data_IF_173317638072
#
_entry.id   IF_173317638072
#
_cell.length_a   1.000
_cell.length_b   1.000
_cell.length_c   1.000
_cell.angle_alpha   90.00
_cell.angle_beta   90.00
_cell.angle_gamma   90.00
#
_symmetry.space_group_name_H-M   'P 1'
#
loop_
_entity.id
_entity.type
_entity.pdbx_description
1 polymer ?
#
# COMPACT_ATOMS: atom_id res chain seq x y z
N UNK A 1 20.33 11.10 -5.12
CA UNK A 1 19.33 11.96 -5.64
C UNK A 1 18.07 11.32 -5.44
N UNK A 2 17.29 12.13 -4.45
CA UNK A 2 15.68 11.97 -4.62
C UNK A 2 14.94 12.24 -5.45
N UNK A 3 14.57 11.62 -6.40
CA UNK A 3 13.71 12.46 -7.67
C UNK A 3 12.00 12.48 -7.14
N UNK A 4 11.28 13.47 -7.05
CA UNK A 4 10.36 13.74 -6.80
C UNK A 4 9.32 13.18 -7.61
N UNK A 5 8.21 12.55 -7.27
CA UNK A 5 7.08 11.42 -7.81
C UNK A 5 6.50 12.49 -9.51
N UNK A 6 6.47 14.17 -9.05
CA UNK A 6 5.76 15.36 -9.94
C UNK A 6 7.08 15.55 -10.70
N UNK A 7 8.34 15.34 -10.49
CA UNK A 7 9.40 15.83 -11.65
C UNK A 7 10.37 14.60 -12.07
N UNK A 8 9.36 13.38 -12.02
CA UNK A 8 9.85 12.52 -12.82
C UNK A 8 8.59 12.04 -13.67
N UNK A 9 7.21 12.48 -13.59
CA UNK A 9 6.11 12.78 -14.38
C UNK A 9 6.04 14.10 -15.28
N UNK A 10 7.19 14.99 -14.34
CA UNK A 10 7.68 16.47 -15.67
C UNK A 10 8.62 15.73 -16.38
N UNK A 11 9.49 14.72 -16.24
CA UNK A 11 10.51 14.62 -17.29
C UNK A 11 9.85 13.78 -18.31
N UNK A 12 9.24 12.68 -17.84
CA UNK A 12 8.97 11.73 -19.17
C UNK A 12 7.71 12.46 -19.86
N UNK A 13 6.50 13.63 -18.86
CA UNK A 13 6.22 14.62 -19.96
C UNK A 13 6.90 15.22 -20.88
N UNK A 14 8.32 15.66 -20.61
CA UNK A 14 9.12 16.60 -21.08
C UNK A 14 10.01 15.70 -22.45
N UNK A 15 10.31 14.43 -22.24
CA UNK A 15 10.75 13.43 -22.87
C UNK A 15 9.36 13.25 -24.05
N UNK A 16 8.48 12.91 -23.54
CA UNK A 16 7.78 12.59 -24.67
C UNK A 16 7.39 13.96 -25.50
N UNK A 17 7.32 15.00 -25.11
CA UNK A 17 7.11 16.37 -25.97
C UNK A 17 8.06 16.58 -26.87
N UNK A 18 9.35 16.58 -26.81
CA UNK A 18 10.29 16.60 -27.09
C UNK A 18 10.93 15.91 -28.57
N UNK A 19 10.66 14.50 -28.21
CA UNK A 19 10.00 13.63 -29.48
C UNK A 19 9.52 13.79 -30.37
N UNK A 20 8.17 14.46 -29.79
CA UNK A 20 7.26 14.99 -30.72
C UNK A 20 7.23 15.98 -31.76
N UNK A 21 7.94 16.99 -30.73
CA UNK A 21 8.36 18.19 -31.63
C UNK A 21 9.58 17.98 -32.77
N UNK A 22 10.80 16.75 -32.45
CA UNK A 22 11.63 16.21 -32.92
C UNK A 22 11.19 15.35 -33.97
N UNK A 23 10.26 15.00 -33.96
CA UNK A 23 8.88 14.33 -35.24
C UNK A 23 8.43 15.32 -36.19
N UNK A 24 7.93 16.07 -35.46
CA UNK A 24 6.90 17.23 -36.64
C UNK A 24 8.36 18.21 -36.99
N UNK A 25 9.04 18.67 -36.24
CA UNK A 25 10.21 19.18 -37.24
C UNK A 25 10.60 18.44 -38.57
N UNK A 26 11.08 17.33 -38.48
CA UNK A 26 11.55 16.25 -39.39
C UNK A 26 10.67 16.19 -40.44
N UNK A 27 9.17 16.43 -40.00
CA UNK A 27 8.16 16.07 -41.15
C UNK A 27 7.56 17.56 -42.06
N UNK A 28 8.28 18.51 -41.35
CA UNK A 28 8.34 20.43 -41.64
C UNK A 28 8.87 20.78 -42.42
N UNK A 29 10.62 19.85 -42.74
CA UNK A 29 11.78 20.12 -43.33
C UNK A 29 11.29 19.74 -44.60
N UNK A 30 10.76 20.27 -45.67
CA UNK A 30 10.23 20.01 -46.75
C UNK A 30 11.62 19.93 -47.74
N UNK A 31 12.96 20.19 -47.52
CA UNK A 31 13.88 20.54 -48.55
C UNK A 31 15.09 19.77 -48.43
N UNK A 32 14.99 18.18 -48.21
CA UNK A 32 16.03 17.37 -48.51
C UNK A 32 15.72 16.20 -49.48
N UNK A 33 16.36 16.12 -50.17
CA UNK A 33 16.17 14.92 -50.88
C UNK A 33 16.53 13.48 -50.59
N UNK A 34 16.01 13.49 -49.49
CA UNK A 34 15.88 11.85 -48.63
C UNK A 34 14.37 11.45 -48.72
N UNK A 35 14.53 9.86 -49.58
CA UNK A 35 13.23 9.04 -49.62
C UNK A 35 12.20 9.42 -49.09
N UNK A 36 10.96 9.47 -49.40
CA UNK A 36 10.35 9.49 -48.17
C UNK A 36 9.84 8.13 -47.59
N UNK A 37 11.34 7.09 -47.85
CA UNK A 37 10.85 5.75 -46.76
C UNK A 37 11.73 6.19 -45.90
N UNK A 38 12.90 7.00 -46.04
CA UNK A 38 14.05 7.11 -44.36
C UNK A 38 13.33 8.40 -43.47
N UNK A 39 12.37 8.93 -43.74
CA UNK A 39 11.62 9.90 -43.05
C UNK A 39 10.70 8.72 -42.30
N UNK A 40 9.81 7.99 -43.26
CA UNK A 40 9.18 7.06 -42.33
C UNK A 40 9.55 6.31 -41.11
N UNK A 41 11.04 5.54 -41.92
CA UNK A 41 11.75 5.09 -41.12
C UNK A 41 11.81 5.83 -39.31
N UNK A 42 12.42 7.00 -39.64
CA UNK A 42 13.10 7.25 -38.65
C UNK A 42 11.70 8.24 -37.83
N UNK A 43 10.41 8.27 -37.97
CA UNK A 43 9.94 8.76 -37.46
C UNK A 43 8.94 7.23 -36.47
N UNK A 44 9.08 6.30 -37.19
CA UNK A 44 9.00 5.07 -36.85
C UNK A 44 10.32 4.57 -35.15
N UNK A 45 11.02 4.94 -35.73
CA UNK A 45 12.69 4.54 -34.51
C UNK A 45 12.63 5.72 -33.31
N UNK A 46 11.47 6.98 -33.89
CA UNK A 46 11.70 7.46 -32.65
C UNK A 46 10.16 7.66 -31.64
N UNK A 47 9.40 6.93 -32.02
CA UNK A 47 8.34 6.67 -31.85
C UNK A 47 8.22 5.00 -30.65
N UNK A 48 9.63 4.36 -31.13
CA UNK A 48 9.79 3.45 -30.61
C UNK A 48 10.78 3.26 -29.30
N UNK A 49 11.02 4.36 -29.74
CA UNK A 49 12.46 4.67 -28.66
C UNK A 49 11.56 5.43 -27.44
N UNK A 50 10.76 6.63 -27.79
CA UNK A 50 9.38 7.30 -26.93
C UNK A 50 8.66 6.25 -26.11
N UNK A 51 8.14 5.26 -26.86
CA UNK A 51 7.40 4.03 -25.73
C UNK A 51 8.91 3.12 -24.86
N UNK A 52 9.55 2.30 -25.86
CA UNK A 52 10.48 1.94 -24.51
C UNK A 52 11.10 3.01 -23.82
N UNK A 53 11.40 4.07 -23.47
CA UNK A 53 11.66 5.07 -22.44
C UNK A 53 10.37 5.42 -21.59
N UNK A 54 9.02 4.97 -21.90
CA UNK A 54 7.98 5.35 -20.92
C UNK A 54 7.65 4.12 -20.50
N UNK A 55 7.88 3.37 -21.07
CA UNK A 55 7.95 1.56 -20.24
C UNK A 55 9.18 1.52 -19.37
N UNK A 56 10.07 1.99 -19.44
CA UNK A 56 11.23 1.66 -18.84
C UNK A 56 11.04 2.36 -17.41
N UNK A 57 10.29 3.92 -18.07
CA UNK A 57 10.46 4.57 -16.26
C UNK A 57 8.98 4.38 -15.58
N UNK A 58 8.36 3.69 -15.92
CA UNK A 58 7.37 3.22 -15.57
C UNK A 58 7.45 1.85 -14.37
N UNK A 59 8.19 1.19 -15.12
CA UNK A 59 8.97 -0.21 -14.60
C UNK A 59 9.77 0.14 -13.54
N UNK A 60 10.99 1.35 -13.32
CA UNK A 60 11.36 1.72 -12.59
C UNK A 60 10.52 2.63 -11.40
N UNK A 61 9.53 3.25 -11.85
CA UNK A 61 8.90 3.34 -10.95
C UNK A 61 8.17 2.64 -9.72
N UNK A 62 7.57 1.50 -10.25
CA UNK A 62 7.16 0.69 -9.61
C UNK A 62 7.70 0.31 -9.09
N UNK A 63 9.14 -0.23 -9.29
CA UNK A 63 10.78 -0.82 -8.25
C UNK A 63 11.10 0.34 -7.19
N UNK A 64 10.81 1.38 -7.57
CA UNK A 64 11.46 2.49 -6.51
C UNK A 64 10.51 3.07 -5.48
N UNK A 65 8.63 2.86 -5.74
CA UNK A 65 8.02 2.68 -5.03
C UNK A 65 7.02 1.24 -5.19
N UNK A 66 7.54 0.36 -4.09
CA UNK A 66 6.44 -0.87 -4.05
C UNK A 66 5.21 -0.57 -3.05
N UNK A 67 4.31 -1.36 -3.82
CA UNK A 67 3.18 -1.49 -2.82
C UNK A 67 3.39 -2.08 -1.67
N UNK A 68 2.93 -1.64 -0.28
CA UNK A 68 3.48 -2.17 1.05
C UNK A 68 1.76 -2.85 1.49
N UNK A 69 1.25 -4.08 1.89
CA UNK A 69 0.37 -4.40 1.83
C UNK A 69 -0.12 -4.85 3.33
N UNK A 70 -1.24 -4.06 3.73
CA UNK A 70 -1.62 -4.46 5.15
C UNK A 70 -3.05 -5.32 5.15
N UNK A 71 -2.20 -6.45 6.26
CA UNK A 71 -3.47 -6.93 6.37
C UNK A 71 -4.39 -6.68 7.59
N UNK A 72 -5.47 -6.55 7.81
CA UNK A 72 -6.33 -6.38 8.97
C UNK A 72 -6.76 -8.00 9.72
N UNK A 73 -6.24 -8.21 10.86
CA UNK A 73 -7.35 -9.57 11.37
C UNK A 73 -7.72 -8.96 12.28
N UNK A 74 -9.54 -9.25 12.42
CA UNK A 74 -10.57 -9.15 13.54
C UNK A 74 -11.04 -10.16 13.99
N UNK A 75 -12.34 -10.28 14.43
CA UNK A 75 -13.02 -10.91 14.76
C UNK A 75 -14.33 -10.63 14.15
N UNK A 76 -14.90 -11.74 13.83
CA UNK A 76 -16.31 -10.57 13.06
C UNK A 76 -17.08 -10.12 13.95
N UNK A 77 -17.48 -10.16 15.04
CA UNK A 77 -18.39 -8.92 15.94
C UNK A 77 -17.39 -7.51 16.19
N UNK A 78 -15.88 -7.56 15.78
CA UNK A 78 -15.03 -6.73 15.66
C UNK A 78 -15.09 -5.77 14.14
N UNK A 79 -16.27 -5.85 13.22
CA UNK A 79 -16.31 -5.75 11.76
C UNK A 79 -16.09 -4.17 11.79
N UNK A 80 -17.10 -3.72 12.70
CA UNK A 80 -17.64 -1.94 12.74
C UNK A 80 -16.08 -1.05 12.87
N UNK A 81 -15.37 -1.45 13.99
CA UNK A 81 -14.28 -0.89 14.72
C UNK A 81 -13.28 -1.48 13.56
N UNK A 82 -13.14 -2.51 12.71
CA UNK A 82 -12.31 -2.57 11.82
C UNK A 82 -12.58 -1.65 10.15
N UNK A 83 -13.20 -1.37 10.23
CA UNK A 83 -14.14 -0.89 8.72
C UNK A 83 -13.73 0.98 9.35
N UNK A 84 -13.86 1.18 10.60
CA UNK A 84 -13.50 2.76 10.89
C UNK A 84 -12.20 2.89 11.16
N UNK A 85 -11.18 1.78 11.22
CA UNK A 85 -10.01 1.78 11.68
C UNK A 85 -9.08 1.77 9.52
N UNK A 86 -9.81 0.94 8.95
CA UNK A 86 -9.04 0.87 7.31
C UNK A 86 -9.55 2.34 6.69
N UNK A 87 -10.84 2.69 7.05
CA UNK A 87 -11.39 4.01 6.36
C UNK A 87 -10.25 4.85 6.84
N UNK A 88 -9.74 5.28 8.10
CA UNK A 88 -8.52 6.39 8.96
C UNK A 88 -7.47 6.15 8.40
N UNK A 89 -7.01 5.01 8.42
CA UNK A 89 -5.48 4.30 8.09
C UNK A 89 -5.35 5.18 6.25
N UNK A 90 -6.79 4.69 5.62
CA UNK A 90 -6.19 4.89 4.17
C UNK A 90 -6.33 6.11 3.58
N UNK A 91 -7.41 7.25 4.87
CA UNK A 91 -6.99 8.50 4.16
C UNK A 91 -6.05 9.25 4.81
N UNK A 92 -5.49 8.95 5.56
CA UNK A 92 -4.13 9.27 6.15
C UNK A 92 -3.02 9.37 5.28
N UNK A 93 -3.14 7.55 4.78
CA UNK A 93 -1.88 7.54 3.67
C UNK A 93 -2.02 8.32 2.48
N UNK A 94 -3.18 8.36 2.32
CA UNK A 94 -3.36 9.77 0.88
C UNK A 94 -3.51 10.50 1.16
N UNK A 95 -3.56 11.11 2.43
CA UNK A 95 -3.19 13.03 2.94
C UNK A 95 -1.39 12.61 2.78
N UNK A 96 -0.74 12.05 3.81
CA UNK A 96 0.42 11.85 3.92
C UNK A 96 1.76 10.97 3.96
N UNK A 97 0.89 10.03 2.92
CA UNK A 97 2.07 9.22 1.92
C UNK A 97 2.34 9.54 0.68
N UNK A 98 3.33 9.28 0.69
CA UNK A 98 4.08 9.29 -1.22
C UNK A 98 3.85 7.97 -1.55
N UNK A 99 3.81 7.22 -0.40
CA UNK A 99 3.77 5.57 -0.85
C UNK A 99 2.22 4.77 -0.86
N UNK A 100 2.42 3.79 -1.38
CA UNK A 100 1.17 3.12 -1.95
C UNK A 100 1.40 2.26 -1.11
N UNK A 101 0.35 2.35 0.31
CA UNK A 101 -0.11 0.93 1.01
C UNK A 101 -1.68 0.68 0.82
N UNK A 102 -2.26 -0.76 0.71
CA UNK A 102 -3.42 -1.38 0.83
C UNK A 102 -3.55 -2.55 1.46
N UNK A 103 -4.65 -1.96 2.37
CA UNK A 103 -5.43 -2.79 3.39
C UNK A 103 -6.39 -4.10 2.72
N UNK A 104 -6.46 -5.04 3.32
CA UNK A 104 -6.34 -5.99 2.65
C UNK A 104 -7.18 -6.93 3.88
N UNK A 105 -8.79 -6.90 4.06
CA UNK A 105 -9.58 -7.54 5.42
C UNK A 105 -10.56 -8.60 4.58
N UNK A 106 -10.83 -9.78 5.66
CA UNK A 106 -11.40 -10.31 5.27
C UNK A 106 -12.46 -10.57 4.02
N UNK A 107 -13.50 -9.28 4.01
CA UNK A 107 -14.76 -8.75 3.19
C UNK A 107 -14.04 -8.31 1.65
N UNK A 108 -12.37 -8.67 1.79
CA UNK A 108 -11.90 -8.36 0.54
C UNK A 108 -11.55 -9.30 -0.52
N UNK A 109 -11.95 -10.34 0.01
CA UNK A 109 -12.15 -11.83 -0.64
C UNK A 109 -13.24 -11.87 -1.75
N UNK A 110 -12.97 -12.24 -2.39
CA UNK A 110 -14.06 -12.33 -4.22
C UNK A 110 -15.02 -13.76 -3.34
N UNK A 111 -16.68 -13.24 -3.97
CA UNK A 111 -16.92 -14.72 -3.51
C UNK A 111 -16.64 -15.94 -3.97
N UNK A 112 -16.89 -16.83 -3.46
CA UNK A 112 -16.70 -18.13 -4.41
C UNK A 112 -15.46 -18.87 -4.33
N UNK A 113 -14.32 -18.12 -3.01
CA UNK A 113 -13.10 -18.29 -2.79
C UNK A 113 -13.06 -19.38 -1.64
N UNK A 114 -12.64 -20.13 -1.34
CA UNK A 114 -12.30 -20.56 0.41
C UNK A 114 -11.72 -19.38 0.97
N UNK A 115 -12.52 -19.07 1.78
CA UNK A 115 -12.52 -18.12 2.48
C UNK A 115 -11.12 -18.28 4.02
N UNK A 116 -10.88 -19.20 4.43
CA UNK A 116 -9.86 -19.66 5.08
C UNK A 116 -8.63 -19.40 4.03
N UNK A 117 -8.26 -20.25 2.93
CA UNK A 117 -7.07 -20.41 2.59
C UNK A 117 -6.99 -19.20 1.77
N UNK A 118 -7.80 -17.85 1.11
CA UNK A 118 -7.28 -16.75 1.22
C UNK A 118 -7.03 -16.09 2.24
N UNK A 119 -7.51 -15.87 3.33
CA UNK A 119 -7.12 -14.63 4.19
C UNK A 119 -6.00 -15.84 4.75
N UNK A 120 -5.25 -16.65 4.91
CA UNK A 120 -4.02 -17.40 5.44
C UNK A 120 -2.96 -16.42 4.27
N UNK A 121 -3.67 -17.06 3.16
CA UNK A 121 -2.51 -16.45 1.98
C UNK A 121 -2.06 -14.92 2.12
N UNK A 122 -2.90 -13.85 2.24
CA UNK A 122 -3.40 -12.42 2.19
C UNK A 122 -2.56 -11.88 3.61
N UNK A 123 -2.67 -12.54 4.45
CA UNK A 123 -2.00 -12.29 5.68
C UNK A 123 -0.64 -13.24 5.77
N UNK A 124 -0.16 -14.30 5.08
CA UNK A 124 1.47 -14.24 4.55
C UNK A 124 1.91 -13.45 3.50
N UNK A 125 1.25 -13.14 2.64
CA UNK A 125 1.51 -12.11 1.23
C UNK A 125 1.77 -10.32 1.79
N UNK A 126 1.04 -10.50 3.08
CA UNK A 126 1.50 -8.65 3.87
C UNK A 126 2.68 -8.65 4.54
N UNK A 127 3.37 -7.18 4.19
CA UNK A 127 3.96 -6.76 5.12
C UNK A 127 4.12 -6.88 6.90
N UNK A 128 2.86 -6.35 6.59
CA UNK A 128 2.11 -6.04 8.08
C UNK A 128 1.11 -6.28 8.63
N UNK A 129 0.78 -6.75 9.70
CA UNK A 129 -0.20 -7.53 10.28
C UNK A 129 -0.67 -6.64 11.38
N UNK A 130 -2.13 -5.99 10.96
CA UNK A 130 -2.51 -5.49 12.33
C UNK A 130 -3.77 -6.10 13.00
N UNK A 131 -3.78 -6.48 14.09
CA UNK A 131 -4.17 -7.47 14.92
C UNK A 131 -5.20 -6.42 15.78
N UNK A 132 -6.47 -6.50 15.72
CA UNK A 132 -7.45 -5.88 16.61
C UNK A 132 -8.10 -6.71 17.67
N UNK A 133 -7.05 -6.56 18.87
CA UNK A 133 -7.12 -6.96 20.45
C UNK A 133 -8.55 -6.74 20.80
N UNK A 134 -9.01 -7.92 21.11
CA UNK A 134 -10.76 -7.41 21.40
C UNK A 134 -11.09 -8.76 22.52
N UNK A 135 -12.29 -8.65 22.90
CA UNK A 135 -12.44 -10.02 23.97
C UNK A 135 -12.71 -10.89 22.87
N UNK A 136 -13.59 -10.95 21.91
CA UNK A 136 -14.12 -11.71 21.04
C UNK A 136 -12.75 -12.31 20.30
N UNK A 137 -11.90 -10.92 19.86
CA UNK A 137 -10.53 -11.96 19.27
C UNK A 137 -10.09 -12.73 19.91
N UNK A 138 -10.01 -13.17 20.96
CA UNK A 138 -8.99 -14.16 22.33
C UNK A 138 -10.15 -14.92 22.14
N UNK A 139 -11.30 -15.41 21.97
CA UNK A 139 -12.39 -16.21 22.18
C UNK A 139 -12.30 -17.08 20.90
N UNK A 140 -11.74 -15.74 19.48
CA UNK A 140 -12.13 -16.99 18.30
C UNK A 140 -10.99 -17.95 18.08
N UNK A 141 -10.96 -19.35 18.22
CA UNK A 141 -10.17 -20.32 18.11
C UNK A 141 -9.39 -20.08 16.36
N UNK A 142 -10.43 -19.11 15.49
CA UNK A 142 -10.12 -18.86 13.90
C UNK A 142 -9.15 -18.03 14.34
N UNK A 143 -9.04 -16.79 15.27
CA UNK A 143 -8.06 -15.76 14.91
C UNK A 143 -6.82 -15.99 15.90
N UNK A 144 -7.02 -17.13 17.02
CA UNK A 144 -5.59 -17.50 17.90
C UNK A 144 -4.63 -17.80 16.68
N UNK A 145 -5.69 -19.47 15.87
CA UNK A 145 -4.82 -19.98 14.81
C UNK A 145 -4.33 -19.12 13.78
N UNK A 146 -4.71 -18.04 13.33
CA UNK A 146 -3.82 -17.43 12.15
C UNK A 146 -2.71 -16.41 12.74
N UNK A 147 -3.62 -15.77 14.03
CA UNK A 147 -2.01 -15.22 14.96
C UNK A 147 -0.84 -16.03 15.27
N UNK A 148 -1.21 -17.13 15.88
CA UNK A 148 0.01 -18.29 15.65
C UNK A 148 0.95 -19.22 14.19
N UNK A 149 0.11 -18.75 13.59
CA UNK A 149 0.45 -19.10 12.08
C UNK A 149 1.71 -17.71 11.61
N UNK A 150 1.25 -16.60 11.90
CA UNK A 150 2.50 -15.27 11.72
C UNK A 150 3.51 -14.76 12.82
N UNK A 151 3.14 -15.46 13.90
CA UNK A 151 3.84 -15.24 15.23
C UNK A 151 5.16 -15.87 15.62
N UNK A 152 5.35 -16.74 14.15
CA UNK A 152 6.53 -17.31 14.47
C UNK A 152 7.54 -16.93 13.25
N UNK A 153 7.10 -16.05 12.16
CA UNK A 153 7.71 -15.33 11.30
C UNK A 153 8.52 -14.07 11.34
N UNK A 154 8.89 -13.85 10.49
CA UNK A 154 9.31 -12.09 10.04
C UNK A 154 8.21 -11.24 9.48
N UNK A 155 7.68 -11.39 10.37
CA UNK A 155 5.95 -10.40 10.01
C UNK A 155 6.05 -9.18 11.18
N UNK A 156 6.24 -8.39 10.75
CA UNK A 156 5.50 -7.36 11.71
C UNK A 156 4.06 -7.09 12.01
N UNK A 157 4.27 -7.07 12.99
CA UNK A 157 2.65 -7.17 14.11
C UNK A 157 2.48 -6.44 14.72
N UNK A 158 1.05 -5.43 15.03
CA UNK A 158 0.58 -4.43 15.39
C UNK A 158 -0.46 -4.77 15.70
N UNK A 159 -0.22 -4.55 17.17
CA UNK A 159 -1.74 -5.08 18.13
C UNK A 159 -2.00 -3.75 18.21
N UNK A 160 -3.63 -3.57 18.08
CA UNK A 160 -4.77 -2.15 18.14
C UNK A 160 -5.82 -3.35 19.48
N UNK A 161 -5.16 -2.56 21.06
CA UNK A 161 -6.49 -2.74 21.52
C UNK A 161 -7.16 -2.25 21.55
N UNK A 162 -8.70 -2.73 21.71
CA UNK A 162 -9.91 -1.53 21.75
C UNK A 162 -10.58 -1.22 23.10
N UNK A 163 -11.37 -0.66 23.10
CA UNK A 163 -11.77 -0.27 24.52
C UNK A 163 -12.43 -0.93 25.42
N UNK A 164 -13.09 -1.83 24.55
CA UNK A 164 -13.50 -3.00 25.15
C UNK A 164 -12.91 -4.12 25.62
N UNK A 165 -11.68 -3.89 25.69
CA UNK A 165 -10.53 -4.76 26.51
C UNK A 165 -10.23 -4.26 27.46
N UNK A 166 -10.65 -4.71 28.85
CA UNK A 166 -10.20 -4.41 29.92
C UNK A 166 -8.52 -5.38 30.80
N UNK A 167 -8.76 -6.36 30.47
CA UNK A 167 -7.32 -7.31 31.18
C UNK A 167 -6.88 -7.46 30.48
N UNK A 168 -5.82 -6.58 30.45
CA UNK A 168 -3.89 -7.14 29.74
C UNK A 168 -3.55 -8.23 30.00
N UNK A 169 -4.09 -8.64 31.08
CA UNK A 169 -3.26 -9.80 31.53
C UNK A 169 -3.46 -11.46 31.28
N UNK A 170 -5.07 -11.04 29.94
CA UNK A 170 -5.53 -12.30 29.54
C UNK A 170 -4.75 -12.22 28.26
N UNK A 171 -3.85 -10.85 27.78
CA UNK A 171 -2.94 -11.18 26.68
C UNK A 171 -2.15 -12.53 26.08
N UNK A 172 -2.35 -13.62 25.11
CA UNK A 172 -0.74 -14.11 25.12
C UNK A 172 0.57 -13.25 25.07
N UNK A 173 1.31 -14.15 25.44
CA UNK A 173 2.46 -13.73 25.74
C UNK A 173 3.28 -12.89 24.45
N UNK A 174 2.93 -13.64 23.24
CA UNK A 174 3.27 -13.04 21.88
C UNK A 174 3.10 -11.81 21.94
N UNK A 175 1.80 -11.26 22.41
CA UNK A 175 0.89 -10.06 21.86
C UNK A 175 1.29 -9.09 22.91
N UNK A 176 1.49 -9.37 24.37
CA UNK A 176 1.91 -8.53 25.58
C UNK A 176 3.23 -7.97 25.28
N UNK A 177 4.73 -8.80 24.82
CA UNK A 177 5.82 -8.09 24.02
C UNK A 177 5.71 -7.25 23.16
N UNK A 178 4.49 -7.20 22.56
CA UNK A 178 4.49 -6.39 21.10
C UNK A 178 4.12 -4.89 21.88
N UNK A 179 4.81 -3.76 21.65
CA UNK A 179 3.46 -2.44 21.94
C UNK A 179 3.13 -2.33 20.73
N UNK A 180 1.63 -2.15 21.79
CA UNK A 180 0.74 -2.03 20.89
C UNK A 180 0.09 -0.73 21.16
N UNK A 181 -1.20 -0.37 20.02
CA UNK A 181 -1.97 0.77 19.76
C UNK A 181 -3.21 0.58 20.92
N UNK A 182 -3.49 1.70 22.09
CA UNK A 182 -4.67 1.47 22.68
C UNK A 182 -5.53 2.55 22.10
N UNK A 183 -6.50 1.91 22.20
CA UNK A 183 -8.10 2.51 21.90
C UNK A 183 -8.93 3.36 23.27
N UNK A 184 -8.34 2.44 24.39
CA UNK A 184 -9.24 2.33 25.49
C UNK A 184 -9.46 3.87 26.33
N UNK A 185 -8.42 4.70 25.96
CA UNK A 185 -9.11 6.12 25.99
C UNK A 185 -9.55 7.11 25.25
N UNK A 186 -9.83 6.86 24.02
CA UNK A 186 -10.37 7.01 23.06
C UNK A 186 -12.03 7.68 23.40
N UNK A 187 -12.50 8.55 23.79
CA UNK A 187 -13.89 8.77 24.53
C UNK A 187 -14.24 9.40 23.16
N UNK A 188 -13.60 10.17 22.40
CA UNK A 188 -14.29 11.04 21.26
C UNK A 188 -13.78 10.36 19.98
N UNK A 189 -14.75 10.54 18.69
CA UNK A 189 -14.27 10.52 17.20
C UNK A 189 -12.89 11.12 16.62
N UNK A 190 -12.60 11.99 17.55
CA UNK A 190 -11.51 13.13 17.25
C UNK A 190 -9.97 12.27 18.14
N UNK A 191 -10.50 11.74 19.26
CA UNK A 191 -9.48 11.13 20.04
C UNK A 191 -9.05 9.51 19.30
N UNK A 192 -9.75 9.18 19.06
CA UNK A 192 -9.57 7.74 18.19
C UNK A 192 -8.99 8.22 16.74
N UNK A 193 -9.79 9.28 15.77
CA UNK A 193 -8.54 10.01 14.12
C UNK A 193 -7.08 10.24 15.20
N UNK A 194 -7.04 10.48 15.64
CA UNK A 194 -5.77 10.67 16.50
C UNK A 194 -4.97 9.78 16.83
N UNK A 195 -5.48 9.03 17.46
CA UNK A 195 -4.59 7.30 17.71
C UNK A 195 -4.00 6.99 16.11
N UNK A 196 -5.13 6.57 15.20
CA UNK A 196 -5.11 6.42 13.91
C UNK A 196 -4.04 7.00 13.31
N UNK A 197 -4.29 8.46 13.23
CA UNK A 197 -3.34 9.07 12.94
C UNK A 197 -1.69 8.87 13.19
N UNK A 198 -1.50 8.46 14.46
CA UNK A 198 -0.21 8.11 14.99
C UNK A 198 0.38 7.07 14.84
N UNK A 199 -0.68 5.95 14.43
CA UNK A 199 -0.34 4.77 13.73
C UNK A 199 -0.05 4.86 12.18
N UNK A 200 -0.79 5.35 11.71
CA UNK A 200 -0.29 6.10 10.09
C UNK A 200 0.90 6.42 9.82
N UNK A 201 1.36 7.43 10.66
CA UNK A 201 2.48 8.23 10.95
C UNK A 201 4.00 7.09 11.23
N UNK A 202 3.71 6.41 12.35
CA UNK A 202 4.91 5.69 12.09
C UNK A 202 5.12 4.67 11.43
N UNK A 203 4.10 3.85 10.58
CA UNK A 203 3.94 3.31 9.76
C UNK A 203 4.37 3.73 7.85
N UNK A 204 4.45 4.83 8.11
CA UNK A 204 4.76 5.64 6.87
C UNK A 204 6.24 6.55 7.11
N UNK A 205 6.62 6.23 8.66
CA UNK A 205 8.25 6.67 8.75
C UNK A 205 8.95 5.48 8.72
N UNK A 206 8.91 4.59 9.41
CA UNK A 206 9.26 2.80 9.38
C UNK A 206 9.75 2.36 7.69
N UNK A 207 8.73 3.10 7.16
CA UNK A 207 9.06 2.90 5.48
C UNK A 207 10.33 3.04 4.76
N UNK A 208 11.12 4.31 5.43
CA UNK A 208 11.97 5.18 5.12
C UNK A 208 13.65 4.94 5.92
N UNK A 209 13.18 3.23 6.27
CA UNK A 209 14.32 3.06 7.02
C UNK A 209 14.71 1.23 6.21
#
# INVERSE_FOLDING_TARGET
>A
MKFNKNNMQIFVLLTSALALMATMSSILTENSLFLYNDKFILSLAIVLVTLTCAVYSMLIFKRINPKKYIYLSYSYVDKEIAEKISHVLEEQFHRLSKYRFEIITADSIPFGNDMNATMRENMLKSDIVIIIVSPAYLQSEWCLKEFAAISNRDKKIIPVVTETFSDLAKLPKDISNIKALSLRNCTSEEDFSRAILKLAKDLIKQRKD
#
